data_IF_404846400756
#
_entry.id   IF_404846400756
#
_cell.length_a   1.000
_cell.length_b   1.000
_cell.length_c   1.000
_cell.angle_alpha   90.00
_cell.angle_beta   90.00
_cell.angle_gamma   90.00
#
_symmetry.space_group_name_H-M   'P 1'
#
loop_
_entity.id
_entity.type
_entity.pdbx_description
1 polymer ?
#
# COMPACT_ATOMS: atom_id res chain seq x y z
N UNK A 1 -52.46 -13.53 -31.31
CA UNK A 1 -50.85 -14.51 -30.98
C UNK A 1 -50.04 -13.02 -31.64
N UNK A 2 -50.13 -12.69 -32.10
CA UNK A 2 -49.31 -11.65 -33.25
C UNK A 2 -48.80 -10.16 -31.75
N UNK A 3 -50.02 -9.91 -31.21
CA UNK A 3 -49.59 -9.06 -30.31
C UNK A 3 -49.06 -9.26 -29.35
N UNK A 4 -49.50 -9.95 -28.24
CA UNK A 4 -48.92 -10.90 -27.24
C UNK A 4 -47.26 -11.32 -27.45
N UNK A 5 -47.03 -12.06 -28.41
CA UNK A 5 -45.33 -12.01 -28.99
C UNK A 5 -44.84 -10.99 -28.67
N UNK A 6 -45.57 -9.60 -29.05
CA UNK A 6 -44.53 -8.04 -29.09
C UNK A 6 -44.35 -7.75 -28.15
N UNK A 7 -45.24 -8.01 -26.92
CA UNK A 7 -45.48 -7.81 -25.66
C UNK A 7 -44.73 -8.04 -24.55
N UNK A 8 -44.28 -9.85 -25.12
CA UNK A 8 -43.58 -10.43 -24.18
C UNK A 8 -41.74 -10.05 -24.56
N UNK A 9 -41.86 -9.55 -26.02
CA UNK A 9 -40.09 -9.62 -26.38
C UNK A 9 -40.32 -8.11 -25.38
N UNK A 10 -40.81 -6.86 -25.69
CA UNK A 10 -40.69 -5.88 -25.45
C UNK A 10 -40.23 -5.49 -23.67
N UNK A 11 -41.04 -6.58 -22.86
CA UNK A 11 -40.65 -6.71 -21.58
C UNK A 11 -39.17 -7.16 -21.54
N UNK A 12 -39.09 -8.41 -22.01
CA UNK A 12 -38.01 -9.31 -21.79
C UNK A 12 -36.69 -8.34 -21.92
N UNK A 13 -36.73 -7.59 -23.74
CA UNK A 13 -36.11 -6.63 -23.18
C UNK A 13 -35.68 -5.31 -22.31
N UNK A 14 -36.68 -4.58 -22.05
CA UNK A 14 -36.96 -4.06 -20.83
C UNK A 14 -36.19 -4.23 -19.32
N UNK A 15 -36.32 -5.75 -18.98
CA UNK A 15 -35.35 -6.63 -17.64
C UNK A 15 -34.17 -6.46 -18.16
N UNK A 16 -34.04 -6.83 -19.72
CA UNK A 16 -32.11 -6.85 -19.28
C UNK A 16 -31.76 -5.64 -19.44
N UNK A 17 -32.00 -4.36 -20.20
CA UNK A 17 -31.70 -3.13 -20.01
C UNK A 17 -31.43 -2.85 -18.56
N UNK A 18 -32.61 -2.58 -17.86
CA UNK A 18 -32.59 -2.65 -16.72
C UNK A 18 -31.29 -3.57 -15.15
N UNK A 19 -31.28 -5.04 -16.08
CA UNK A 19 -30.08 -5.90 -15.37
C UNK A 19 -28.77 -5.42 -15.43
N UNK A 20 -28.65 -5.19 -16.88
CA UNK A 20 -27.38 -4.33 -17.57
C UNK A 20 -26.83 -3.15 -16.63
N UNK A 21 -28.09 -2.22 -16.68
CA UNK A 21 -27.79 -0.78 -15.80
C UNK A 21 -27.46 -1.24 -14.52
N UNK A 22 -27.76 -1.95 -13.43
CA UNK A 22 -27.82 -2.43 -12.34
C UNK A 22 -26.02 -2.72 -12.12
N UNK A 23 -26.19 -4.48 -13.30
CA UNK A 23 -24.41 -4.76 -13.04
C UNK A 23 -23.10 -3.26 -13.39
N UNK A 24 -23.79 -2.65 -14.24
CA UNK A 24 -22.86 -1.40 -14.28
C UNK A 24 -22.48 -0.74 -13.09
N UNK A 25 -23.71 -0.45 -12.30
CA UNK A 25 -23.44 0.19 -10.34
C UNK A 25 -22.96 -0.24 -9.79
N UNK A 26 -23.30 -1.44 -9.76
CA UNK A 26 -22.26 -3.22 -8.89
C UNK A 26 -20.66 -3.10 -9.23
N UNK A 27 -20.76 -2.82 -10.36
CA UNK A 27 -19.12 -3.16 -11.09
C UNK A 27 -18.27 -1.97 -10.72
N UNK A 28 -18.91 -0.84 -10.43
CA UNK A 28 -18.02 0.52 -9.96
C UNK A 28 -17.55 -0.02 -8.28
N UNK A 29 -16.81 -0.23 -8.03
CA UNK A 29 -16.11 -0.16 -6.69
C UNK A 29 -16.17 1.85 -6.83
N UNK A 30 -16.41 2.17 -5.65
CA UNK A 30 -15.85 3.57 -5.31
C UNK A 30 -14.78 3.28 -5.61
N UNK A 31 -14.11 4.47 -7.24
CA UNK A 31 -12.40 5.35 -6.85
C UNK A 31 -12.65 5.75 -5.76
N UNK A 32 -11.93 5.44 -4.49
CA UNK A 32 -11.12 5.69 -3.64
C UNK A 32 -9.71 5.75 -4.04
N UNK A 33 -9.67 6.63 -5.92
CA UNK A 33 -8.74 6.93 -5.89
C UNK A 33 -8.52 8.22 -5.61
N UNK A 34 -7.89 8.23 -4.21
CA UNK A 34 -6.45 9.13 -3.78
C UNK A 34 -5.64 8.16 -4.23
N UNK A 35 -5.57 7.63 -5.40
CA UNK A 35 -3.85 6.99 -5.44
C UNK A 35 -3.25 8.06 -5.06
N UNK A 36 -2.93 8.04 -4.34
CA UNK A 36 -1.30 8.76 -3.53
C UNK A 36 -0.03 7.64 -4.62
N UNK A 37 0.11 8.16 -5.54
CA UNK A 37 1.50 8.00 -6.49
C UNK A 37 2.31 8.88 -5.67
N UNK A 38 3.14 8.11 -4.81
CA UNK A 38 4.36 8.09 -3.87
C UNK A 38 4.71 9.75 -4.83
N UNK A 39 4.74 10.86 -3.86
CA UNK A 39 5.08 11.88 -4.51
C UNK A 39 6.92 12.09 -4.50
N UNK A 40 7.50 12.09 -5.54
CA UNK A 40 8.79 11.83 -5.75
C UNK A 40 9.35 13.51 -5.34
N UNK A 41 9.42 13.05 -3.65
CA UNK A 41 9.88 14.37 -3.24
C UNK A 41 12.06 14.44 -3.20
N UNK A 42 12.35 15.85 -2.87
CA UNK A 42 13.54 15.70 -3.41
C UNK A 42 13.87 15.86 -1.89
N UNK A 43 13.10 15.38 -1.05
CA UNK A 43 13.37 14.76 0.24
C UNK A 43 14.29 13.72 0.77
N UNK A 44 15.43 14.57 1.22
CA UNK A 44 16.39 13.44 2.16
C UNK A 44 16.56 13.08 3.73
N UNK A 45 17.04 12.25 3.78
CA UNK A 45 17.06 11.36 5.69
C UNK A 45 17.31 12.37 6.47
N UNK A 46 17.62 13.54 6.33
CA UNK A 46 18.20 14.42 7.69
C UNK A 46 16.91 15.76 7.08
N UNK A 47 16.03 15.74 6.32
CA UNK A 47 15.22 16.72 6.21
C UNK A 47 14.07 16.38 6.83
N UNK A 48 13.51 17.98 7.62
CA UNK A 48 12.68 17.87 8.89
C UNK A 48 11.44 16.78 8.70
N UNK A 49 10.73 16.10 9.65
CA UNK A 49 9.84 15.19 9.80
C UNK A 49 8.19 16.31 8.84
N UNK A 50 7.76 15.38 8.59
CA UNK A 50 6.15 15.98 8.22
C UNK A 50 5.69 17.06 9.39
N UNK A 51 5.03 17.91 9.35
CA UNK A 51 4.34 18.71 10.70
C UNK A 51 3.66 18.15 11.46
N UNK A 52 4.31 18.06 12.41
CA UNK A 52 3.41 17.07 13.91
C UNK A 52 3.39 15.76 13.98
N UNK A 53 4.37 15.63 12.94
CA UNK A 53 5.20 14.18 12.95
C UNK A 53 6.38 13.59 13.82
N UNK A 54 6.76 12.52 14.13
CA UNK A 54 8.61 12.26 14.98
C UNK A 54 8.66 11.46 13.86
N UNK A 55 10.00 11.39 13.78
CA UNK A 55 10.82 9.25 13.59
C UNK A 55 10.89 8.82 14.70
N UNK A 56 10.18 7.70 14.55
CA UNK A 56 10.14 6.68 15.31
C UNK A 56 10.73 5.60 14.66
N UNK A 57 10.95 5.55 13.35
CA UNK A 57 12.00 4.22 12.92
C UNK A 57 12.96 4.76 11.77
N UNK A 58 14.17 4.38 11.65
CA UNK A 58 15.07 4.61 10.21
C UNK A 58 15.44 2.86 10.06
N UNK A 59 15.43 2.75 8.83
CA UNK A 59 15.78 1.35 8.51
C UNK A 59 16.96 1.34 7.30
N UNK A 60 17.58 0.17 6.93
CA UNK A 60 18.36 0.35 5.50
C UNK A 60 17.73 -0.72 4.69
N UNK A 61 18.54 -0.97 3.63
CA UNK A 61 18.21 -2.04 2.81
C UNK A 61 16.97 -2.39 2.07
N UNK A 62 16.18 -0.83 1.84
CA UNK A 62 14.68 -0.89 1.30
C UNK A 62 15.32 -1.47 -0.46
N UNK A 63 14.36 -2.37 -0.77
CA UNK A 63 14.54 -2.72 -2.70
C UNK A 63 13.10 -3.55 -2.81
N UNK A 64 12.57 -3.12 -4.08
CA UNK A 64 11.83 -2.74 -4.86
C UNK A 64 11.67 -3.97 -6.33
N UNK A 65 11.58 -4.80 -6.85
CA UNK A 65 11.96 -5.32 -8.30
C UNK A 65 10.47 -5.47 -8.95
N UNK A 66 9.25 -5.02 -9.02
CA UNK A 66 8.14 -5.33 -9.60
C UNK A 66 8.41 -6.17 -10.81
N UNK A 67 9.55 -6.30 -11.70
CA UNK A 67 8.97 -6.88 -13.08
C UNK A 67 10.40 -7.87 -13.66
N UNK A 68 10.48 -8.70 -14.74
CA UNK A 68 10.99 -9.47 -15.09
C UNK A 68 12.62 -9.85 -14.57
N UNK A 69 13.21 -9.54 -13.39
CA UNK A 69 14.29 -10.47 -12.29
C UNK A 69 14.01 -11.90 -12.55
N UNK A 70 14.96 -12.70 -12.58
CA UNK A 70 14.55 -13.88 -12.16
C UNK A 70 14.48 -14.10 -10.84
N UNK A 71 14.00 -13.45 -10.37
CA UNK A 71 14.01 -13.25 -8.41
C UNK A 71 13.37 -11.94 -8.34
N UNK A 72 12.03 -12.03 -7.83
CA UNK A 72 11.50 -10.49 -7.01
C UNK A 72 12.10 -10.21 -5.95
N UNK A 73 11.88 -9.26 -5.31
CA UNK A 73 12.21 -8.41 -4.06
C UNK A 73 11.14 -7.60 -4.17
N UNK A 74 10.55 -7.42 -2.81
CA UNK A 74 9.50 -6.65 -2.44
C UNK A 74 10.08 -5.88 -0.99
N UNK A 75 10.13 -5.03 -0.23
CA UNK A 75 9.95 -4.71 0.98
C UNK A 75 8.89 -4.22 1.35
N UNK A 76 8.53 -5.40 2.88
CA UNK A 76 7.28 -4.72 3.28
C UNK A 76 7.30 -4.66 4.90
N UNK A 77 6.47 -3.49 5.50
CA UNK A 77 6.61 -2.88 7.09
C UNK A 77 5.45 -3.29 7.49
N UNK A 78 5.69 -3.37 8.94
CA UNK A 78 4.34 -3.88 9.45
C UNK A 78 4.48 -2.98 10.49
N UNK A 79 3.16 -2.15 11.12
CA UNK A 79 3.00 -1.31 12.15
C UNK A 79 2.09 -1.72 12.73
N UNK A 80 2.07 -2.14 14.22
CA UNK A 80 1.08 -1.98 15.49
C UNK A 80 0.74 -0.74 16.17
N UNK A 81 -0.54 -0.22 15.76
CA UNK A 81 -0.85 0.74 17.01
C UNK A 81 -1.25 0.21 18.51
N UNK A 82 -0.51 0.24 19.32
CA UNK A 82 -0.45 -0.30 20.74
C UNK A 82 -1.12 0.11 21.76
N UNK A 83 -1.32 1.52 21.01
CA UNK A 83 -2.28 2.75 21.74
C UNK A 83 -3.87 2.61 22.29
N UNK A 84 -4.19 3.28 22.71
CA UNK A 84 -5.56 3.27 22.71
C UNK A 84 -6.30 4.38 21.96
N UNK A 85 -5.96 5.34 20.98
CA UNK A 85 -6.34 6.31 20.09
C UNK A 85 -5.80 5.94 19.06
N UNK A 86 -6.32 6.43 17.96
CA UNK A 86 -6.15 6.36 16.43
C UNK A 86 -4.32 7.27 16.50
N UNK A 87 -3.39 6.53 15.41
CA UNK A 87 -2.02 7.55 15.24
C UNK A 87 -2.25 7.87 14.11
N UNK A 88 -1.70 8.64 13.44
CA UNK A 88 -1.19 9.21 12.31
C UNK A 88 0.17 8.76 12.13
N UNK A 89 0.36 7.91 10.90
CA UNK A 89 1.64 7.38 10.81
C UNK A 89 2.01 8.07 9.54
N UNK A 90 3.45 8.00 8.95
CA UNK A 90 3.49 7.98 7.73
C UNK A 90 5.05 7.16 7.47
N UNK A 91 4.96 6.47 6.17
CA UNK A 91 6.06 5.69 5.57
C UNK A 91 7.20 6.66 4.67
N UNK A 92 8.47 6.61 4.53
CA UNK A 92 8.80 7.23 3.84
C UNK A 92 10.20 6.66 2.97
N UNK A 93 10.40 6.14 1.99
CA UNK A 93 11.23 5.43 1.65
C UNK A 93 12.36 6.35 0.21
N UNK A 94 13.62 5.86 0.58
CA UNK A 94 14.54 7.18 -0.35
C UNK A 94 14.76 5.82 -1.32
N UNK A 95 15.13 6.47 -2.56
CA UNK A 95 15.95 5.48 -3.37
C UNK A 95 17.96 5.36 -2.76
N UNK A 96 18.44 5.25 -3.73
CA UNK A 96 19.87 4.62 -3.66
C UNK A 96 20.56 6.40 -3.41
N UNK A 97 20.32 7.64 -4.38
CA UNK A 97 20.71 8.71 -4.59
C UNK A 97 19.63 9.39 -3.47
N UNK A 98 19.02 9.42 -2.85
CA UNK A 98 17.95 10.14 -1.84
C UNK A 98 17.10 11.23 -2.65
N UNK A 99 17.19 11.29 -3.64
CA UNK A 99 16.53 12.11 -4.71
C UNK A 99 14.96 11.76 -4.71
N UNK A 100 14.66 10.63 -4.56
CA UNK A 100 13.33 10.29 -5.07
C UNK A 100 12.69 9.39 -3.30
N UNK A 101 12.20 10.48 -3.06
CA UNK A 101 11.01 9.76 -1.74
C UNK A 101 9.76 8.92 -2.09
N UNK A 102 9.94 7.81 -1.45
CA UNK A 102 8.15 6.83 -1.68
C UNK A 102 7.42 7.58 -0.84
N UNK A 103 6.22 7.70 -0.28
CA UNK A 103 5.76 7.57 0.99
C UNK A 103 3.90 7.48 0.93
N UNK A 104 3.15 7.44 2.08
CA UNK A 104 1.93 7.43 2.19
C UNK A 104 1.79 7.80 3.83
N UNK A 105 0.57 8.84 4.21
CA UNK A 105 -0.17 9.21 5.22
C UNK A 105 -0.82 8.37 5.64
N UNK A 106 -1.25 7.83 7.00
CA UNK A 106 -1.92 6.84 7.29
C UNK A 106 -2.56 6.90 8.29
N UNK A 107 -3.91 6.77 9.12
CA UNK A 107 -4.17 6.73 10.02
C UNK A 107 -4.54 5.49 10.14
N UNK A 108 -4.14 4.80 11.54
CA UNK A 108 -3.60 3.56 12.28
C UNK A 108 -4.91 3.58 13.78
N UNK A 109 -5.60 3.04 13.56
CA UNK A 109 -6.86 2.56 14.40
C UNK A 109 -5.78 1.79 15.41
N UNK A 110 -6.13 1.84 16.69
CA UNK A 110 -5.96 1.33 18.10
C UNK A 110 -5.93 -0.28 17.76
N UNK A 111 -4.82 -0.85 18.39
CA UNK A 111 -4.79 -2.64 18.50
C UNK A 111 -4.77 -2.98 16.69
N UNK A 112 -4.65 -2.63 15.96
CA UNK A 112 -4.69 -2.67 14.23
C UNK A 112 -3.18 -2.58 14.08
N UNK A 113 -2.72 -3.33 13.15
CA UNK A 113 -1.61 -3.69 12.23
C UNK A 113 -1.93 -3.09 10.89
N UNK A 114 -1.03 -2.39 10.01
CA UNK A 114 -0.95 -1.49 8.91
C UNK A 114 0.12 -2.31 8.41
N UNK A 115 -0.10 -2.73 6.87
CA UNK A 115 0.50 -3.47 6.13
C UNK A 115 1.12 -2.24 5.15
N UNK A 116 2.21 -2.20 5.03
CA UNK A 116 2.95 -1.33 3.86
C UNK A 116 3.83 -2.16 3.19
N UNK A 117 3.52 -2.18 2.14
CA UNK A 117 4.51 -2.67 0.65
C UNK A 117 4.93 -2.26 -0.34
N UNK A 118 5.94 -2.03 -0.63
CA UNK A 118 6.73 -1.52 -2.05
C UNK A 118 5.65 -1.97 -2.88
N UNK A 119 4.84 -3.07 -3.05
CA UNK A 119 4.21 -4.20 -4.11
C UNK A 119 3.68 -5.04 -3.73
N UNK A 120 2.61 -5.34 -3.86
CA UNK A 120 1.62 -6.52 -3.46
C UNK A 120 2.66 -7.94 -3.26
N UNK A 121 2.18 -8.39 -2.69
CA UNK A 121 2.73 -10.09 -2.18
C UNK A 121 1.86 -10.55 -1.76
N UNK A 122 2.06 -11.99 -2.23
CA UNK A 122 0.96 -13.00 -1.93
C UNK A 122 1.12 -14.06 -0.38
N UNK A 123 2.46 -13.66 0.47
CA UNK A 123 1.85 -14.12 1.31
C UNK A 123 1.28 -13.24 2.98
N UNK A 124 0.86 -11.83 2.28
CA UNK A 124 0.55 -10.58 3.51
C UNK A 124 -0.33 -9.90 2.68
N UNK A 125 -1.90 -9.83 3.06
CA UNK A 125 -2.51 -8.54 3.03
C UNK A 125 -2.34 -7.33 3.30
N UNK A 126 -1.95 -6.44 2.07
CA UNK A 126 -1.52 -4.87 2.10
C UNK A 126 -2.56 -4.41 2.43
N UNK A 127 -2.65 -2.79 3.26
CA UNK A 127 -3.43 -2.02 3.14
C UNK A 127 -2.99 -0.81 2.18
N UNK A 128 -1.55 -0.88 2.44
CA UNK A 128 -0.69 0.32 1.18
C UNK A 128 0.06 -0.21 0.43
N UNK A 129 0.28 0.09 -0.85
CA UNK A 129 0.99 -0.43 -1.81
C UNK A 129 2.17 0.79 -2.13
N UNK A 130 3.06 1.18 -1.71
CA UNK A 130 3.44 1.85 -2.32
C UNK A 130 3.90 2.35 -3.76
N UNK A 131 3.78 1.63 -4.44
CA UNK A 131 4.09 1.55 -5.97
C UNK A 131 5.52 2.02 -6.18
N UNK A 132 6.40 1.67 -5.37
CA UNK A 132 7.85 2.70 -5.89
C UNK A 132 8.99 2.48 -6.98
N UNK A 133 7.81 1.17 -8.31
CA UNK A 133 8.77 1.11 -9.14
C UNK A 133 10.26 0.27 -8.68
N UNK A 134 11.02 0.31 -9.62
CA UNK A 134 12.27 -0.44 -9.42
C UNK A 134 13.39 0.07 -8.75
N UNK A 135 13.75 -0.64 -7.41
CA UNK A 135 14.51 0.43 -6.09
C UNK A 135 15.27 -0.46 -5.68
N UNK A 136 16.04 -0.61 -6.64
CA UNK A 136 17.10 -2.00 -6.54
C UNK A 136 17.77 -1.48 -4.86
N UNK A 137 18.41 -0.45 -4.33
CA UNK A 137 19.06 -0.28 -2.83
C UNK A 137 18.01 1.18 -2.28
N UNK A 138 18.31 0.84 -1.13
CA UNK A 138 17.48 1.99 -0.59
C UNK A 138 17.40 2.48 1.41
N UNK A 139 16.87 3.13 1.83
CA UNK A 139 16.65 3.31 3.17
C UNK A 139 15.16 3.73 3.27
N UNK A 140 14.77 3.53 4.69
CA UNK A 140 13.15 4.29 4.86
C UNK A 140 13.47 4.58 6.40
N UNK A 141 12.44 5.72 6.59
CA UNK A 141 11.95 5.75 7.89
C UNK A 141 10.74 5.93 8.05
N UNK A 142 9.61 5.72 9.60
CA UNK A 142 8.72 5.43 10.27
C UNK A 142 8.29 6.80 10.82
N UNK A 143 7.54 7.49 10.58
CA UNK A 143 6.88 8.98 11.60
C UNK A 143 5.69 8.48 12.13
N UNK A 144 5.28 9.29 13.30
CA UNK A 144 4.24 8.88 13.78
C UNK A 144 4.02 10.51 14.67
N UNK A 145 2.68 10.44 14.89
CA UNK A 145 2.16 12.08 15.79
C UNK A 145 2.22 11.36 17.34
N UNK A 146 2.44 9.84 17.78
CA UNK A 146 2.48 9.33 19.00
C UNK A 146 3.70 8.04 19.01
N UNK A 147 4.26 7.81 20.54
CA UNK A 147 5.15 6.99 20.31
C UNK A 147 4.85 5.33 20.81
N UNK A 148 3.23 4.93 20.75
CA UNK A 148 2.06 4.45 20.58
C UNK A 148 2.52 3.07 19.39
N UNK A 149 3.57 3.16 18.61
CA UNK A 149 3.44 2.37 17.45
C UNK A 149 4.74 1.65 17.69
N UNK A 150 4.63 0.03 17.09
CA UNK A 150 5.74 -0.58 17.02
C UNK A 150 5.73 -0.99 15.71
N UNK A 151 6.83 -1.40 14.75
CA UNK A 151 7.17 -1.60 13.51
C UNK A 151 8.37 -2.83 13.20
N UNK A 152 7.88 -3.52 12.38
CA UNK A 152 9.03 -4.24 11.86
C UNK A 152 9.15 -4.36 10.16
N UNK A 153 9.95 -4.34 9.55
CA UNK A 153 10.40 -4.40 8.17
C UNK A 153 11.40 -5.40 7.76
N UNK A 154 11.22 -5.93 6.87
CA UNK A 154 11.38 -7.10 5.75
C UNK A 154 11.69 -7.10 4.61
N UNK A 155 12.22 -7.98 4.28
CA UNK A 155 12.67 -8.10 2.70
C UNK A 155 12.28 -9.52 2.50
N UNK A 156 11.37 -9.64 0.99
CA UNK A 156 11.44 -11.09 0.76
C UNK A 156 10.41 -11.02 -0.43
N UNK A 157 10.53 -12.52 -1.05
CA UNK A 157 9.75 -13.34 -2.20
C UNK A 157 8.40 -12.26 -2.51
N UNK A 158 7.77 -11.63 -3.23
CA UNK A 158 6.52 -11.44 -3.07
C UNK A 158 5.58 -12.33 -3.97
N UNK A 159 5.79 -13.50 -4.37
CA UNK A 159 5.39 -14.04 -5.34
C UNK A 159 5.42 -15.56 -4.82
N UNK A 160 6.48 -16.09 -3.96
CA UNK A 160 6.47 -17.37 -3.74
C UNK A 160 5.07 -17.53 -2.36
N UNK A 161 5.00 -18.65 -2.25
CA UNK A 161 4.03 -18.98 -1.02
C UNK A 161 3.97 -20.12 -0.97
N UNK A 162 5.36 -20.72 0.24
CA UNK A 162 5.93 -19.73 1.09
C UNK A 162 6.98 -19.18 0.08
N UNK A 163 7.48 -18.19 0.64
CA UNK A 163 8.60 -17.36 -0.15
C UNK A 163 9.43 -17.65 0.05
N UNK A 164 10.63 -17.59 -1.42
CA UNK A 164 11.75 -18.41 -1.23
C UNK A 164 13.04 -17.78 -0.49
N UNK A 165 12.56 -16.42 -0.20
CA UNK A 165 13.32 -15.96 0.84
C UNK A 165 12.64 -15.07 1.70
N UNK A 166 12.76 -14.90 3.07
CA UNK A 166 12.58 -13.49 3.47
C UNK A 166 13.59 -13.44 4.71
N UNK A 167 14.16 -11.90 4.86
CA UNK A 167 15.37 -11.54 5.30
C UNK A 167 14.57 -10.27 6.80
N UNK A 168 14.50 -10.09 8.08
CA UNK A 168 14.36 -9.08 8.60
C UNK A 168 15.22 -7.77 8.10
N UNK A 169 14.76 -6.66 8.56
CA UNK A 169 15.69 -5.42 8.31
C UNK A 169 15.54 -5.13 9.82
N UNK A 170 17.22 -4.41 9.66
CA UNK A 170 17.18 -3.88 11.62
C UNK A 170 16.96 -2.37 11.37
N UNK A 171 15.93 -2.02 12.45
CA UNK A 171 15.03 -1.05 12.79
C UNK A 171 16.00 -0.02 13.73
N UNK A 172 16.50 1.48 13.22
CA UNK A 172 16.92 2.24 14.24
C UNK A 172 16.12 3.15 14.90
N UNK A 173 16.04 3.08 16.63
CA UNK A 173 15.42 4.72 16.90
C UNK A 173 16.46 5.67 16.93
N UNK A 174 15.68 7.15 16.58
CA UNK A 174 17.04 8.28 16.07
C UNK A 174 16.91 8.44 17.53
#
# INVERSE_FOLDING_TARGET
MKKQFAITLLLTLLLLTTLMLALAAYAQEPLSGADGEGVIGELGLADPPSAGLTVQYMFTGVANHPTTATRQIATTVHCTNFGSSHIQAEIQLFSVGGASSYGDTVTINSNRTWTFSTQNTAIFREDTILNTGVLEQGSGRILADDPQLICTAQLLDPIGNPPDFISELEMFKP
#
